data_IF_182657780811
#
_entry.id   IF_182657780811
#
_cell.length_a   1.000
_cell.length_b   1.000
_cell.length_c   1.000
_cell.angle_alpha   90.00
_cell.angle_beta   90.00
_cell.angle_gamma   90.00
#
_symmetry.space_group_name_H-M   'P 1'
#
loop_
_entity.id
_entity.type
_entity.pdbx_description
1 polymer ?
#
# COMPACT_ATOMS: atom_id res chain seq x y z
N UNK A 1 15.49 -28.41 -19.41
CA UNK A 1 15.66 -26.96 -19.27
C UNK A 1 16.21 -26.69 -17.94
N UNK A 2 17.23 -26.11 -18.02
CA UNK A 2 18.39 -25.46 -16.82
C UNK A 2 17.48 -24.55 -16.05
N UNK A 3 17.05 -24.72 -14.62
CA UNK A 3 16.35 -24.07 -13.85
C UNK A 3 17.00 -22.28 -13.75
N UNK A 4 16.84 -22.09 -13.64
CA UNK A 4 17.17 -20.31 -13.68
C UNK A 4 17.62 -20.63 -11.96
N UNK A 5 18.80 -19.63 -11.56
CA UNK A 5 19.19 -19.74 -10.23
C UNK A 5 17.66 -19.01 -9.69
N UNK A 6 17.74 -19.35 -8.69
CA UNK A 6 16.79 -18.62 -7.56
C UNK A 6 16.95 -16.84 -7.71
N UNK A 7 16.44 -15.93 -8.88
CA UNK A 7 16.86 -14.74 -8.44
C UNK A 7 16.93 -14.60 -6.85
N UNK A 8 17.92 -13.26 -6.09
CA UNK A 8 18.32 -13.44 -5.01
C UNK A 8 16.53 -13.40 -3.95
N UNK A 9 16.01 -13.43 -3.27
CA UNK A 9 15.07 -13.40 -2.90
C UNK A 9 14.73 -11.88 -2.42
N UNK A 10 13.65 -11.37 -2.48
CA UNK A 10 13.52 -9.44 -2.43
C UNK A 10 12.99 -10.04 -1.11
N UNK A 11 13.03 -10.38 0.03
CA UNK A 11 13.09 -10.95 1.27
C UNK A 11 14.40 -10.74 2.00
N UNK A 12 15.94 -10.60 1.49
CA UNK A 12 17.25 -10.55 1.44
C UNK A 12 17.42 -9.11 1.64
N UNK A 13 16.50 -8.43 0.80
CA UNK A 13 16.72 -7.04 1.00
C UNK A 13 15.85 -6.40 2.32
N UNK A 14 15.45 -7.24 2.39
CA UNK A 14 14.31 -6.49 3.86
C UNK A 14 15.18 -6.53 5.17
N UNK A 15 15.43 -5.67 6.02
CA UNK A 15 16.23 -5.70 7.04
C UNK A 15 15.07 -5.04 8.25
N UNK A 16 14.97 -5.89 9.46
CA UNK A 16 14.07 -5.18 10.65
C UNK A 16 14.26 -4.31 11.29
N UNK A 17 14.50 -2.96 11.17
CA UNK A 17 15.96 -2.19 11.98
C UNK A 17 14.58 -1.76 13.18
N UNK A 18 13.81 -2.02 12.87
CA UNK A 18 12.40 -0.83 13.84
C UNK A 18 11.38 -2.14 14.25
N UNK A 19 10.47 -2.21 15.27
CA UNK A 19 10.32 -2.96 15.81
C UNK A 19 9.55 -4.68 16.00
N UNK A 20 8.67 -5.19 16.54
CA UNK A 20 9.28 -6.64 17.15
C UNK A 20 9.75 -7.95 16.07
N UNK A 21 10.80 -8.34 16.20
CA UNK A 21 11.12 -8.90 15.44
C UNK A 21 10.77 -9.98 14.91
N UNK A 22 10.49 -10.38 16.15
CA UNK A 22 9.24 -12.22 16.34
C UNK A 22 8.31 -11.95 15.40
N UNK A 23 7.74 -10.67 16.00
CA UNK A 23 6.62 -10.73 14.55
C UNK A 23 6.75 -10.44 13.09
N UNK A 24 7.82 -9.63 13.13
CA UNK A 24 8.13 -8.81 11.55
C UNK A 24 8.47 -9.94 10.59
N UNK A 25 9.04 -10.73 11.51
CA UNK A 25 9.89 -11.74 10.63
C UNK A 25 9.23 -13.04 10.00
N UNK A 26 8.68 -13.67 10.75
CA UNK A 26 7.36 -14.65 10.13
C UNK A 26 6.30 -13.91 9.63
N UNK A 27 5.95 -12.86 10.08
CA UNK A 27 5.18 -12.22 8.97
C UNK A 27 5.46 -11.90 7.21
N UNK A 28 6.88 -11.28 7.26
CA UNK A 28 7.53 -11.35 5.64
C UNK A 28 7.48 -12.63 4.98
N UNK A 29 7.84 -13.69 5.54
CA UNK A 29 7.97 -14.63 5.51
C UNK A 29 6.77 -15.56 4.90
N UNK A 30 6.05 -15.20 5.88
CA UNK A 30 4.54 -15.88 5.51
C UNK A 30 3.77 -14.85 4.48
N UNK A 31 3.78 -13.83 4.84
CA UNK A 31 2.94 -12.88 3.28
C UNK A 31 3.88 -12.95 2.15
N UNK A 32 5.18 -13.68 1.72
CA UNK A 32 5.99 -14.05 0.49
C UNK A 32 5.40 -15.08 0.21
N UNK A 33 5.35 -16.20 0.55
CA UNK A 33 4.90 -17.57 0.72
C UNK A 33 3.62 -17.33 -0.11
N UNK A 34 2.62 -16.36 1.08
CA UNK A 34 1.11 -16.50 0.26
C UNK A 34 1.15 -15.74 -0.85
N UNK A 35 2.33 -14.57 -1.56
CA UNK A 35 2.41 -13.80 -2.58
C UNK A 35 2.33 -14.99 -3.47
N UNK A 36 3.46 -15.96 -3.32
CA UNK A 36 3.64 -17.06 -4.16
C UNK A 36 2.76 -18.02 -4.69
N UNK A 37 2.25 -18.49 -4.12
CA UNK A 37 1.25 -19.66 -3.81
C UNK A 37 -0.04 -18.89 -4.92
N UNK A 38 -0.48 -17.63 -4.76
CA UNK A 38 -0.79 -16.37 -5.84
C UNK A 38 0.04 -16.62 -7.23
N UNK A 39 0.60 -16.88 -7.43
CA UNK A 39 1.52 -16.90 -8.79
C UNK A 39 1.81 -15.67 -8.99
N UNK A 40 2.50 -14.85 -7.89
CA UNK A 40 3.25 -13.72 -7.83
C UNK A 40 4.62 -13.48 -7.27
N UNK A 41 5.36 -13.15 -7.94
CA UNK A 41 6.48 -13.07 -7.06
C UNK A 41 7.19 -11.13 -6.89
N UNK A 42 7.31 -10.72 -5.94
CA UNK A 42 7.53 -9.92 -5.14
C UNK A 42 9.07 -9.22 -5.48
N UNK A 43 9.17 -7.91 -5.85
CA UNK A 43 10.35 -6.98 -6.04
C UNK A 43 10.52 -5.64 -5.67
N UNK A 44 10.97 -4.88 -5.05
CA UNK A 44 11.48 -3.86 -5.22
C UNK A 44 11.36 -3.25 -7.01
N UNK A 45 10.17 -1.95 -7.15
CA UNK A 45 9.95 -1.44 -8.15
C UNK A 45 10.59 -0.01 -8.11
N UNK A 46 11.04 0.80 -9.32
CA UNK A 46 11.19 2.53 -9.30
C UNK A 46 9.56 2.92 -9.55
N UNK A 47 9.89 4.25 -9.18
CA UNK A 47 8.39 4.83 -9.23
C UNK A 47 8.37 4.83 -10.51
N UNK A 48 9.34 5.25 -11.67
CA UNK A 48 9.02 5.32 -13.19
C UNK A 48 8.18 4.20 -13.51
N UNK A 49 8.63 2.71 -13.32
CA UNK A 49 7.84 1.54 -13.70
C UNK A 49 6.69 1.65 -13.18
N UNK A 50 6.49 2.45 -11.83
CA UNK A 50 5.24 2.11 -11.30
C UNK A 50 4.35 3.08 -12.21
N UNK A 51 5.02 4.35 -12.20
CA UNK A 51 4.10 5.25 -13.43
C UNK A 51 4.05 4.49 -14.68
N UNK A 52 4.94 3.92 -15.42
CA UNK A 52 4.58 3.35 -16.73
C UNK A 52 3.60 2.37 -16.77
N UNK A 53 3.64 1.25 -15.85
CA UNK A 53 2.39 -0.08 -15.50
C UNK A 53 0.96 1.29 -15.16
N UNK A 54 0.68 1.58 -14.75
CA UNK A 54 -0.48 2.85 -14.39
C UNK A 54 -0.76 3.21 -15.93
N UNK A 55 0.09 3.82 -16.69
CA UNK A 55 -0.28 4.51 -17.81
C UNK A 55 -1.07 3.35 -18.91
N UNK A 56 -0.23 1.95 -18.79
CA UNK A 56 -0.43 0.74 -19.77
C UNK A 56 -1.88 0.08 -19.55
N UNK A 57 -2.57 0.65 -17.90
CA UNK A 57 -3.47 -0.32 -17.54
C UNK A 57 -4.40 0.93 -16.89
N UNK A 58 -4.94 1.87 -17.60
CA UNK A 58 -6.08 2.93 -17.57
C UNK A 58 -7.05 2.45 -17.55
N UNK A 59 -7.59 1.18 -18.56
CA UNK A 59 -8.70 0.73 -18.49
C UNK A 59 -9.09 0.35 -16.84
N UNK A 60 -8.34 0.03 -15.64
CA UNK A 60 -8.72 -1.10 -14.58
C UNK A 60 -8.16 -0.24 -13.85
N UNK A 61 -7.52 0.70 -13.88
CA UNK A 61 -6.35 1.45 -12.75
C UNK A 61 -6.75 2.89 -13.30
N UNK A 62 -7.33 3.76 -11.83
CA UNK A 62 -7.39 5.25 -11.99
C UNK A 62 -5.61 5.82 -11.97
N UNK A 63 -5.87 6.94 -12.65
CA UNK A 63 -4.39 7.60 -12.49
C UNK A 63 -3.90 7.66 -11.41
N UNK A 64 -2.69 7.55 -10.94
CA UNK A 64 -1.66 7.66 -9.54
C UNK A 64 -2.63 9.29 -9.34
N UNK A 65 -2.28 9.20 -7.95
CA UNK A 65 -2.41 10.25 -7.08
C UNK A 65 -0.73 10.94 -6.79
N UNK A 66 -0.63 12.32 -7.21
CA UNK A 66 0.56 13.05 -7.44
C UNK A 66 1.21 12.77 -6.40
N UNK A 67 1.26 12.26 -5.22
CA UNK A 67 2.28 11.45 -4.73
C UNK A 67 3.04 10.68 -4.91
N UNK A 68 2.89 9.90 -5.57
CA UNK A 68 3.82 8.75 -6.27
C UNK A 68 4.18 8.88 -7.37
N UNK A 69 4.54 9.98 -8.39
CA UNK A 69 4.88 10.20 -9.33
C UNK A 69 5.97 11.37 -9.42
N UNK A 70 7.39 11.03 -9.97
CA UNK A 70 8.62 11.41 -9.06
C UNK A 70 8.64 12.82 -10.45
N UNK A 71 7.77 13.02 -10.68
CA UNK A 71 7.43 14.46 -11.57
C UNK A 71 6.86 15.66 -10.45
N UNK A 72 5.86 15.10 -9.46
CA UNK A 72 5.07 16.10 -8.84
C UNK A 72 6.41 16.23 -7.61
N UNK A 73 7.48 15.40 -6.99
CA UNK A 73 8.47 15.76 -6.43
C UNK A 73 9.52 14.51 -6.16
N UNK A 74 10.37 14.83 -5.09
CA UNK A 74 11.51 13.55 -5.19
C UNK A 74 10.88 12.43 -4.09
N UNK A 75 11.20 11.46 -4.71
CA UNK A 75 10.89 10.38 -3.97
C UNK A 75 12.56 9.43 -3.35
N UNK A 76 13.11 9.85 -2.95
CA UNK A 76 14.06 9.44 -2.94
C UNK A 76 13.85 7.75 -1.64
N UNK A 77 14.84 6.44 -1.82
CA UNK A 77 14.70 5.44 -1.37
C UNK A 77 14.63 5.56 0.30
N UNK A 78 14.94 6.24 0.86
CA UNK A 78 14.88 6.71 2.24
C UNK A 78 13.98 7.60 2.69
N UNK A 79 13.00 7.82 1.74
CA UNK A 79 11.51 8.44 2.39
C UNK A 79 10.59 7.66 1.49
N UNK A 80 10.58 6.85 0.38
CA UNK A 80 9.74 6.52 -0.49
C UNK A 80 10.00 4.98 -1.14
N UNK A 81 8.76 3.96 -1.68
CA UNK A 81 9.65 3.11 -2.13
C UNK A 81 8.11 2.38 -2.96
N UNK A 82 8.67 1.50 -3.85
CA UNK A 82 7.64 0.62 -4.88
C UNK A 82 7.80 -0.51 -4.77
N UNK A 83 6.89 -1.74 -4.35
CA UNK A 83 6.73 -3.04 -4.34
C UNK A 83 6.13 -3.23 -5.53
N UNK A 84 6.49 -4.17 -6.83
CA UNK A 84 5.89 -4.91 -7.75
C UNK A 84 5.66 -6.36 -7.75
N UNK A 85 4.09 -6.54 -7.67
CA UNK A 85 4.67 -8.40 -8.00
C UNK A 85 3.85 -8.95 -9.52
N UNK A 86 5.26 -9.63 -9.96
CA UNK A 86 4.94 -10.18 -11.03
C UNK A 86 4.72 -11.48 -11.08
N UNK A 87 3.96 -11.86 -12.15
CA UNK A 87 3.50 -13.46 -12.97
C UNK A 87 5.28 -13.75 -13.62
N UNK A 88 4.57 -15.20 -13.58
CA UNK A 88 5.72 -16.23 -14.65
C UNK A 88 6.29 -15.53 -15.43
N UNK A 89 5.27 -14.46 -15.86
CA UNK A 89 6.30 -14.02 -17.72
C UNK A 89 7.01 -12.75 -17.18
N UNK A 90 6.99 -12.13 -15.84
CA UNK A 90 7.29 -11.21 -15.75
C UNK A 90 6.83 -9.78 -15.38
N UNK A 91 5.43 -10.06 -16.05
CA UNK A 91 4.37 -8.96 -16.23
C UNK A 91 4.03 -7.98 -14.55
N UNK A 92 4.15 -7.32 -14.89
CA UNK A 92 3.52 -6.46 -13.37
C UNK A 92 2.08 -6.68 -13.39
N UNK A 93 1.66 -7.40 -12.28
CA UNK A 93 0.12 -7.50 -11.93
C UNK A 93 -0.33 -7.30 -10.49
N UNK A 94 0.38 -6.71 -9.98
CA UNK A 94 0.20 -6.29 -8.30
C UNK A 94 1.11 -5.11 -8.17
N UNK A 95 0.82 -3.87 -7.67
CA UNK A 95 1.66 -3.26 -7.48
C UNK A 95 1.01 -2.49 -6.00
N UNK A 96 1.84 -1.89 -4.91
CA UNK A 96 1.69 -0.97 -3.74
C UNK A 96 2.94 -0.47 -3.45
N UNK A 97 2.66 1.01 -2.97
CA UNK A 97 3.70 2.24 -2.52
C UNK A 97 3.36 2.95 -1.24
N UNK A 98 4.51 3.02 -1.01
CA UNK A 98 4.41 3.87 0.60
C UNK A 98 5.48 5.00 0.74
N UNK A 99 4.93 6.40 1.49
CA UNK A 99 6.00 7.47 1.55
C UNK A 99 5.56 7.89 2.35
N UNK A 100 6.77 8.04 3.23
CA UNK A 100 7.25 8.73 4.91
C UNK A 100 7.10 10.14 4.70
N UNK A 101 6.58 11.08 5.83
CA UNK A 101 6.47 12.33 5.92
C UNK A 101 6.55 12.58 7.26
N UNK A 102 6.99 13.42 8.05
CA UNK A 102 7.29 13.70 9.27
C UNK A 102 7.24 15.52 9.12
N UNK A 103 6.39 15.13 10.47
CA UNK A 103 5.33 16.53 10.89
C UNK A 103 4.85 17.11 12.04
N UNK A 104 6.25 17.10 12.49
CA UNK A 104 6.42 17.22 13.95
C UNK A 104 5.74 18.90 14.78
N UNK A 105 5.16 19.74 13.45
CA UNK A 105 4.30 21.22 13.87
C UNK A 105 3.00 21.40 13.10
N UNK A 106 3.08 20.49 12.21
CA UNK A 106 1.53 20.13 11.25
C UNK A 106 0.49 18.63 11.51
N UNK A 107 -0.65 18.41 10.77
CA UNK A 107 -1.20 17.15 10.91
C UNK A 107 -1.82 16.84 9.16
N UNK A 108 -2.12 15.90 9.17
CA UNK A 108 -2.50 15.31 8.31
C UNK A 108 -3.33 16.65 7.11
N UNK A 109 -4.12 16.92 8.24
CA UNK A 109 -5.03 18.19 7.78
C UNK A 109 -4.78 19.32 7.26
N UNK A 110 -3.22 19.87 7.43
CA UNK A 110 -3.26 20.70 7.32
C UNK A 110 -1.95 20.95 5.70
N UNK A 111 -1.60 19.48 5.68
CA UNK A 111 -0.10 19.07 4.40
C UNK A 111 -1.62 18.36 3.58
N UNK A 112 -2.32 18.05 3.56
CA UNK A 112 -3.56 17.54 2.12
C UNK A 112 -4.41 18.95 1.97
N UNK A 113 -4.92 19.87 2.70
CA UNK A 113 -5.94 20.75 2.19
C UNK A 113 -5.03 22.04 1.64
N UNK A 114 -3.77 22.02 2.12
CA UNK A 114 -2.46 22.78 1.33
C UNK A 114 -1.89 22.16 -0.24
N UNK A 115 -2.09 21.24 -0.37
CA UNK A 115 -1.77 20.25 -1.29
C UNK A 115 -0.44 19.53 -1.13
N UNK A 116 0.20 20.13 -0.27
CA UNK A 116 1.77 19.66 -0.06
C UNK A 116 1.95 18.53 0.27
N UNK A 117 0.81 17.06 0.74
CA UNK A 117 1.06 15.95 0.70
C UNK A 117 0.97 15.52 -0.76
N UNK A 118 0.25 16.14 -1.75
CA UNK A 118 0.66 15.53 -3.01
C UNK A 118 1.74 16.49 -3.73
N UNK A 119 2.24 17.47 -3.84
CA UNK A 119 3.01 18.04 -4.44
C UNK A 119 4.52 18.18 -3.59
N UNK A 120 5.19 18.72 -4.14
CA UNK A 120 6.60 19.46 -3.78
C UNK A 120 6.45 21.12 -3.24
N UNK A 121 6.12 21.17 -4.78
CA UNK A 121 5.25 22.78 -4.83
C UNK A 121 3.98 22.99 -5.41
N UNK A 122 2.79 22.92 -4.32
CA UNK A 122 1.67 22.90 -5.17
C UNK A 122 1.34 24.05 -6.22
N UNK A 123 2.00 25.11 -5.59
CA UNK A 123 2.11 26.89 -6.64
C UNK A 123 2.26 26.08 -7.86
N UNK A 124 2.70 25.75 -8.20
CA UNK A 124 3.96 25.46 -9.95
C UNK A 124 3.15 23.92 -10.23
N UNK A 125 2.77 23.24 -9.56
CA UNK A 125 2.22 21.87 -9.80
C UNK A 125 0.75 21.36 -9.68
N UNK A 126 0.21 22.08 -9.04
CA UNK A 126 -1.21 21.73 -8.82
C UNK A 126 -2.24 21.86 -10.14
N UNK A 127 -3.14 21.31 -10.86
CA UNK A 127 -3.99 21.49 -11.41
C UNK A 127 -4.84 23.12 -10.98
N UNK A 128 -5.16 24.43 -11.82
CA UNK A 128 -5.75 25.39 -11.34
C UNK A 128 -6.93 25.53 -10.92
N UNK A 129 -7.49 24.65 -10.78
CA UNK A 129 -8.72 24.58 -9.31
C UNK A 129 -8.61 23.42 -8.63
N UNK A 130 -7.67 22.47 -8.51
CA UNK A 130 -7.47 21.60 -7.81
C UNK A 130 -7.20 22.23 -6.24
N UNK A 131 -7.91 21.52 -5.23
CA UNK A 131 -7.76 21.42 -4.41
C UNK A 131 -8.69 20.28 -3.32
N UNK A 132 -8.28 20.22 -1.72
CA UNK A 132 -8.19 18.93 -1.16
C UNK A 132 -9.24 20.22 0.06
N UNK A 133 -10.57 19.19 0.10
CA UNK A 133 -11.20 19.70 1.67
C UNK A 133 -11.42 18.55 2.13
N UNK A 134 -11.15 18.90 3.78
CA UNK A 134 -10.61 18.07 4.90
C UNK A 134 -11.75 18.01 5.65
N UNK A 135 -12.85 17.33 6.36
CA UNK A 135 -13.31 17.37 7.18
C UNK A 135 -13.01 16.80 8.24
N UNK A 136 -13.17 15.06 7.72
CA UNK A 136 -12.61 14.00 8.90
C UNK A 136 -11.87 14.54 9.98
N UNK A 137 -12.23 14.33 11.50
CA UNK A 137 -11.49 14.83 12.48
C UNK A 137 -10.32 14.42 12.53
N UNK A 138 -10.26 13.23 12.49
CA UNK A 138 -9.19 12.22 12.78
C UNK A 138 -7.83 12.67 12.31
N UNK A 139 -8.11 13.74 11.11
CA UNK A 139 -6.82 14.33 10.39
C UNK A 139 -6.09 15.54 10.77
N UNK A 140 -6.51 16.01 12.03
CA UNK A 140 -6.21 16.86 12.69
C UNK A 140 -5.22 16.31 13.61
N UNK A 141 -5.22 15.50 14.21
CA UNK A 141 -3.91 14.99 14.89
C UNK A 141 -3.44 13.85 14.64
N UNK A 142 -3.56 13.50 13.18
CA UNK A 142 -2.96 12.67 12.83
C UNK A 142 -1.36 13.13 12.30
N UNK A 143 -0.02 13.18 12.69
CA UNK A 143 0.93 13.85 13.07
C UNK A 143 2.13 13.04 13.07
N UNK A 144 3.37 13.62 13.27
CA UNK A 144 4.84 12.99 13.74
C UNK A 144 4.94 12.30 12.38
N UNK A 145 5.72 11.15 12.61
CA UNK A 145 6.30 9.97 11.28
C UNK A 145 4.44 9.23 10.57
N UNK A 146 4.38 9.75 9.48
CA UNK A 146 3.31 9.50 9.01
C UNK A 146 3.66 8.69 7.74
N UNK A 147 3.14 7.45 7.79
CA UNK A 147 3.64 6.65 6.12
C UNK A 147 1.87 6.89 5.52
N UNK A 148 2.02 7.49 4.29
CA UNK A 148 1.24 7.52 3.41
C UNK A 148 1.07 6.25 2.29
N UNK A 149 0.10 5.06 2.63
CA UNK A 149 0.37 3.68 1.89
C UNK A 149 -0.92 3.86 0.70
N UNK A 150 -0.54 3.76 -0.35
CA UNK A 150 -1.48 3.72 -1.96
C UNK A 150 -0.82 3.42 -2.86
N UNK A 151 -1.00 3.81 -4.09
CA UNK A 151 -0.58 3.08 -5.26
C UNK A 151 -0.30 1.46 -5.59
N UNK A 152 -1.73 1.04 -5.04
CA UNK A 152 -2.37 -0.09 -4.89
C UNK A 152 -3.37 -0.35 -6.40
N UNK A 153 -3.08 -1.57 -7.09
CA UNK A 153 -3.66 -2.41 -8.07
C UNK A 153 -3.14 -3.84 -8.34
N UNK A 154 -4.33 -3.96 -8.98
CA UNK A 154 -4.47 -5.69 -9.06
C UNK A 154 -4.79 -5.72 -10.54
N UNK A 155 -3.98 -6.41 -11.02
CA UNK A 155 -4.81 -6.78 -12.68
C UNK A 155 -5.83 -7.68 -12.72
N UNK A 156 -6.81 -7.50 -13.75
CA UNK A 156 -7.93 -7.99 -13.23
C UNK A 156 -8.28 -9.49 -13.40
N UNK A 157 -7.23 -9.94 -14.31
CA UNK A 157 -7.34 -12.02 -13.66
C UNK A 157 -6.55 -12.22 -12.65
N UNK A 158 -5.68 -11.03 -11.84
CA UNK A 158 -5.60 -11.53 -10.04
C UNK A 158 -5.87 -10.82 -9.18
N UNK A 159 -6.95 -10.37 -9.74
CA UNK A 159 -8.17 -9.75 -8.44
C UNK A 159 -8.65 -11.20 -8.11
N UNK A 160 -9.13 -10.96 -6.69
CA UNK A 160 -9.83 -11.86 -5.87
C UNK A 160 -8.64 -13.38 -5.91
N UNK A 161 -7.72 -12.73 -6.07
CA UNK A 161 -6.57 -14.07 -5.58
C UNK A 161 -6.22 -13.31 -4.16
N UNK A 162 -7.19 -12.44 -3.39
CA UNK A 162 -6.84 -12.22 -1.81
C UNK A 162 -5.67 -10.99 -1.61
N UNK A 163 -4.99 -10.51 -3.01
CA UNK A 163 -3.72 -9.84 -2.81
C UNK A 163 -3.58 -8.73 -2.20
N UNK A 164 -4.91 -7.90 -2.29
CA UNK A 164 -5.44 -6.95 -1.51
C UNK A 164 -5.05 -7.24 0.23
N UNK A 165 -5.17 -8.43 0.75
CA UNK A 165 -5.00 -9.01 2.31
C UNK A 165 -3.55 -8.89 2.43
N UNK A 166 -2.75 -8.86 1.64
CA UNK A 166 -1.43 -8.91 1.63
C UNK A 166 -0.29 -8.27 1.28
N UNK A 167 -0.65 -7.86 0.07
CA UNK A 167 0.43 -6.54 -0.44
C UNK A 167 0.33 -5.41 0.72
N UNK A 168 -0.43 -4.61 0.81
CA UNK A 168 -0.92 -3.69 1.88
C UNK A 168 0.20 -4.03 3.21
N UNK A 169 -0.53 -4.80 3.97
CA UNK A 169 0.62 -5.27 4.99
C UNK A 169 1.79 -5.50 4.82
N UNK A 170 2.13 -5.67 3.60
CA UNK A 170 3.52 -6.07 3.36
C UNK A 170 4.11 -4.60 3.22
N UNK A 171 3.30 -3.89 2.56
CA UNK A 171 3.87 -2.30 2.49
C UNK A 171 3.82 -1.80 3.51
N UNK A 172 3.17 -1.70 4.40
CA UNK A 172 2.88 -1.21 5.80
C UNK A 172 3.88 -1.96 6.80
N UNK A 173 3.99 -3.15 6.76
CA UNK A 173 5.07 -4.04 7.70
C UNK A 173 6.78 -3.32 7.42
N UNK A 174 6.94 -2.81 5.78
CA UNK A 174 8.10 -2.82 5.31
C UNK A 174 8.25 -0.96 5.61
N UNK A 175 7.02 0.06 5.67
CA UNK A 175 7.33 1.34 6.12
C UNK A 175 7.76 1.37 7.39
N UNK A 176 7.17 0.43 8.80
CA UNK A 176 7.25 0.57 9.70
C UNK A 176 8.43 0.08 10.44
N UNK A 177 9.17 -0.81 9.51
CA UNK A 177 10.75 -1.61 9.91
C UNK A 177 11.52 -0.01 9.68
N UNK A 178 10.87 -0.02 8.38
CA UNK A 178 12.24 1.14 7.85
C UNK A 178 12.49 2.12 8.31
N UNK A 179 11.31 3.20 9.24
CA UNK A 179 11.01 4.19 9.47
C UNK A 179 10.18 4.79 10.96
N UNK A 180 10.12 3.34 11.64
CA UNK A 180 9.21 3.48 12.91
C UNK A 180 8.49 4.39 13.14
N UNK A 181 7.29 4.24 12.00
CA UNK A 181 6.02 5.43 11.89
C UNK A 181 5.23 5.13 13.20
N UNK A 182 4.74 6.33 13.55
CA UNK A 182 3.31 6.74 14.07
C UNK A 182 2.23 6.12 13.80
N UNK A 183 1.71 6.85 12.58
CA UNK A 183 0.67 6.15 11.58
C UNK A 183 0.71 5.49 10.28
N UNK A 184 -0.21 4.62 9.55
CA UNK A 184 -0.01 4.24 8.39
C UNK A 184 -1.92 5.13 7.81
N UNK A 185 -1.40 6.05 6.96
CA UNK A 185 -2.80 6.59 6.38
C UNK A 185 -2.92 6.00 4.65
N UNK A 186 -4.37 6.19 4.45
CA UNK A 186 -4.14 6.20 2.66
C UNK A 186 -5.76 7.09 2.79
N UNK A 187 -5.94 7.60 1.41
CA UNK A 187 -7.20 7.95 1.23
C UNK A 187 -7.65 7.00 0.21
N UNK A 188 -9.35 6.94 0.17
CA UNK A 188 -9.53 5.40 -0.99
C UNK A 188 -11.08 5.94 -0.90
N UNK A 189 -11.29 6.35 -2.64
CA UNK A 189 -12.97 6.66 -2.91
C UNK A 189 -14.28 6.02 -2.42
N UNK A 190 -15.27 6.61 -2.72
CA UNK A 190 -15.87 6.03 -1.46
C UNK A 190 -16.93 4.51 -1.95
N UNK A 191 -16.51 4.46 -3.58
CA UNK A 191 -16.54 3.41 -3.79
C UNK A 191 -15.47 1.65 -3.90
N UNK A 192 -14.54 2.56 -3.34
CA UNK A 192 -13.59 1.62 -2.97
C UNK A 192 -13.78 1.33 -1.33
N UNK A 193 -14.47 1.86 -0.54
CA UNK A 193 -14.75 1.69 0.79
C UNK A 193 -15.93 0.86 0.80
N UNK A 194 -17.15 1.12 -0.16
CA UNK A 194 -18.48 0.66 -0.23
C UNK A 194 -17.84 -1.65 -0.91
N UNK A 195 -16.78 -1.11 -1.54
CA UNK A 195 -16.47 -2.53 -1.95
C UNK A 195 -15.35 -2.99 -0.81
N UNK A 196 -15.84 -2.55 0.22
CA UNK A 196 -14.88 -3.47 1.88
C UNK A 196 -13.43 -3.16 1.01
N UNK A 197 -12.78 -2.59 0.77
CA UNK A 197 -11.51 -2.61 0.59
C UNK A 197 -10.42 -1.95 2.02
N UNK A 198 -11.12 -1.17 2.50
CA UNK A 198 -10.00 -0.91 4.04
C UNK A 198 -10.26 -1.78 5.08
N UNK A 199 -11.28 -2.64 5.16
CA UNK A 199 -10.77 -4.15 5.59
C UNK A 199 -10.17 -5.14 5.03
N UNK A 200 -10.57 -5.13 3.91
CA UNK A 200 -9.60 -6.34 3.30
C UNK A 200 -7.62 -5.70 3.46
N UNK A 201 -7.85 -4.76 3.09
CA UNK A 201 -6.38 -3.88 3.72
C UNK A 201 -5.54 -3.94 4.86
N UNK A 202 -6.63 -4.25 6.09
CA UNK A 202 -6.52 -4.35 7.78
C UNK A 202 -6.82 -3.08 8.18
N UNK A 203 -7.36 -2.27 7.73
CA UNK A 203 -7.46 -0.46 8.39
C UNK A 203 -8.51 -0.76 9.60
N UNK A 204 -8.22 -0.29 10.55
CA UNK A 204 -8.95 -0.43 11.73
C UNK A 204 -10.11 0.92 11.55
N UNK A 205 -9.24 1.98 11.65
CA UNK A 205 -10.03 3.30 11.38
C UNK A 205 -10.42 3.87 10.22
N UNK A 206 -11.93 4.36 9.82
CA UNK A 206 -12.39 4.83 8.25
C UNK A 206 -13.32 6.28 9.19
N UNK A 207 -12.69 7.70 8.74
CA UNK A 207 -12.83 8.70 9.11
C UNK A 207 -13.78 9.36 7.54
N UNK A 208 -15.09 9.80 7.16
CA UNK A 208 -15.77 10.28 6.14
C UNK A 208 -15.36 11.94 6.00
N UNK A 209 -15.73 12.40 4.74
CA UNK A 209 -15.44 13.53 4.83
C UNK A 209 -14.44 13.94 4.13
N UNK A 210 -13.31 13.61 3.07
CA UNK A 210 -12.29 13.95 2.76
C UNK A 210 -12.72 14.14 1.08
N UNK A 211 -12.77 15.17 0.82
CA UNK A 211 -12.70 15.64 -1.03
C UNK A 211 -11.82 15.93 -1.38
N UNK A 212 -11.65 15.21 -2.95
CA UNK A 212 -10.48 16.15 -3.86
C UNK A 212 -11.52 16.81 -4.93
N UNK A 213 -10.91 17.58 -5.42
CA UNK A 213 -11.71 18.05 -6.56
C UNK A 213 -10.80 18.67 -7.48
N UNK A 214 -11.37 18.95 -8.95
CA UNK A 214 -10.18 18.79 -9.88
C UNK A 214 -8.86 18.52 -10.01
N UNK A 215 -8.86 16.98 -9.11
CA UNK A 215 -7.47 16.33 -8.93
C UNK A 215 -7.47 15.44 -10.63
N UNK A 216 -5.89 15.13 -10.61
CA UNK A 216 -5.47 13.81 -11.61
C UNK A 216 -6.17 13.17 -11.74
N UNK A 217 -7.07 12.47 -10.23
CA UNK A 217 -8.31 11.34 -10.34
C UNK A 217 -9.75 11.97 -10.26
N UNK A 218 -9.82 13.20 -10.66
CA UNK A 218 -11.19 13.70 -10.76
C UNK A 218 -11.24 14.76 -9.63
N UNK A 219 -12.87 14.61 -9.40
CA UNK A 219 -13.54 14.95 -8.22
C UNK A 219 -14.03 14.00 -7.35
N UNK A 220 -13.32 13.41 -6.52
CA UNK A 220 -13.79 12.27 -5.88
C UNK A 220 -14.04 12.45 -4.14
N UNK A 221 -15.04 12.09 -3.64
CA UNK A 221 -15.24 11.91 -2.35
C UNK A 221 -14.56 10.45 -1.59
N UNK A 222 -13.75 10.76 -0.82
CA UNK A 222 -12.93 9.63 -0.44
C UNK A 222 -12.87 9.32 1.16
N UNK A 223 -12.46 8.08 1.78
CA UNK A 223 -12.79 8.06 3.24
C UNK A 223 -11.15 8.21 3.88
N UNK A 224 -11.11 8.76 4.85
CA UNK A 224 -9.96 8.73 5.44
C UNK A 224 -9.28 7.37 5.94
N UNK A 225 -8.88 6.58 5.78
CA UNK A 225 -8.39 5.16 6.70
C UNK A 225 -6.65 5.38 7.36
N UNK A 226 -6.86 4.55 8.56
CA UNK A 226 -5.44 5.26 9.38
C UNK A 226 -5.59 4.34 10.52
N UNK A 227 -4.25 3.65 10.85
CA UNK A 227 -4.41 2.94 12.26
C UNK A 227 -2.43 3.64 12.69
N UNK A 228 -2.71 3.34 13.78
CA UNK A 228 -1.50 3.61 14.38
C UNK A 228 -0.45 2.69 14.76
N UNK A 229 0.46 2.81 15.24
CA UNK A 229 1.28 1.79 15.66
C UNK A 229 1.26 0.28 16.25
N UNK A 230 0.26 0.58 17.15
CA UNK A 230 -0.26 -0.58 18.08
C UNK A 230 -1.25 -1.13 17.16
N UNK A 231 -1.91 -0.77 16.45
CA UNK A 231 -3.29 -1.59 15.71
C UNK A 231 -2.24 -2.03 14.36
N UNK A 232 -1.84 -1.58 14.15
CA UNK A 232 -0.67 -1.70 12.87
C UNK A 232 0.09 -2.99 13.20
N UNK A 233 0.60 -3.15 14.55
CA UNK A 233 1.38 -4.33 14.77
C UNK A 233 -0.01 -5.62 15.25
N UNK A 234 -1.11 -4.91 16.09
CA UNK A 234 -2.08 -5.62 16.21
C UNK A 234 -2.38 -6.57 15.12
N UNK A 235 -2.96 -5.87 13.97
CA UNK A 235 -3.35 -6.50 12.24
C UNK A 235 -2.32 -7.60 11.58
N UNK A 236 -1.30 -7.04 12.23
CA UNK A 236 0.00 -7.93 11.51
C UNK A 236 -0.20 -9.54 12.49
N UNK A 237 -0.39 -9.35 13.62
CA UNK A 237 0.02 -10.73 14.45
C UNK A 237 -1.49 -11.20 14.51
N UNK A 238 -2.88 -10.89 14.27
CA UNK A 238 -3.81 -12.09 14.02
C UNK A 238 -4.04 -12.16 12.73
N UNK A 239 -3.17 -11.54 11.16
CA UNK A 239 -3.11 -11.89 10.22
C UNK A 239 -1.93 -13.12 10.14
N UNK A 240 -0.75 -13.33 11.05
CA UNK A 240 0.29 -14.42 11.36
C UNK A 240 -0.56 -15.76 12.52
N UNK A 241 -1.54 -15.00 13.07
CA UNK A 241 -2.40 -16.12 13.59
C UNK A 241 -3.87 -16.91 12.62
N UNK A 242 -4.20 -16.31 11.57
CA UNK A 242 -5.15 -16.87 10.85
C UNK A 242 -4.36 -17.60 9.84
N UNK A 243 -2.83 -17.53 9.75
CA UNK A 243 -2.49 -18.18 8.37
C UNK A 243 -2.14 -19.84 9.54
N UNK A 244 -1.51 -19.56 10.44
CA UNK A 244 -1.38 -20.68 11.40
C UNK A 244 -2.33 -21.80 11.52
N UNK A 245 -3.65 -20.92 11.98
CA UNK A 245 -4.92 -21.98 11.62
C UNK A 245 -6.03 -22.71 10.75
N UNK A 246 -5.23 -21.92 9.60
CA UNK A 246 -6.06 -21.99 8.30
C UNK A 246 -5.36 -22.48 7.04
N UNK A 247 -4.08 -23.64 7.60
CA UNK A 247 -3.66 -24.68 6.61
C UNK A 247 -4.63 -25.91 6.82
N UNK A 248 -5.52 -26.10 7.96
CA UNK A 248 -6.35 -27.42 7.46
C UNK A 248 -8.04 -27.13 6.53
N UNK A 249 -8.31 -26.34 6.03
CA UNK A 249 -9.37 -25.95 5.31
C UNK A 249 -9.54 -26.46 3.90
N UNK A 250 -7.99 -26.31 3.45
CA UNK A 250 -8.36 -26.41 1.49
C UNK A 250 -7.54 -27.36 1.03
N UNK A 251 -7.63 -28.80 1.79
CA UNK A 251 -7.20 -29.78 1.34
C UNK A 251 -8.22 -30.26 0.78
N UNK A 252 -8.59 -30.01 -0.85
CA UNK A 252 -9.42 -30.81 -1.69
C UNK A 252 -7.76 -31.25 -2.01
N UNK A 253 -7.58 -32.25 -1.16
CA UNK A 253 -7.03 -33.71 -2.20
C UNK A 253 -8.34 -34.71 -2.84
N UNK A 254 -8.34 -34.41 -4.17
CA UNK A 254 -8.89 -35.40 -4.68
C UNK A 254 -8.36 -36.68 -4.20
N UNK A 255 -9.10 -37.34 -3.70
CA UNK A 255 -8.80 -38.95 -3.79
C UNK A 255 -9.39 -39.22 -4.93
N UNK A 256 -8.28 -39.97 -5.84
CA UNK A 256 -9.17 -40.58 -7.13
C UNK A 256 -8.65 -42.12 -6.47
N UNK A 257 -9.74 -42.72 -5.57
CA UNK A 257 -9.55 -43.86 -5.27
C UNK A 257 -9.69 -44.78 -6.99
N UNK A 258 -8.87 -45.81 -7.04
CA UNK A 258 -8.83 -47.16 -7.47
C UNK A 258 -9.40 -47.35 -8.77
#
# INVERSE_FOLDING_TARGET
MPLKPPGRSWLSEITVEHGPADVLGPFFLKADQAARDRGITLSFGTFEELVETNARNTSSWHPLIPLFDPKNGPLPPDKAFCILGRNEKGEVVATQAARIYHWPATSFFYEAESLRLFYADPVLSKQPAERCVVTAPSTRFVSGKVVFSGGGWYRRDYRKLELSMILPRISRALAFTRWDSDYTVSIMAEKVIQGGMAGRCGYTNVDWDLSLFDSPVGTVRCAFVWMERVQLLQDLSDFLARFDTGAQVDRRVDQRRA
#
